data_IF_410489454266
#
_entry.id   IF_410489454266
#
_cell.length_a   1.000
_cell.length_b   1.000
_cell.length_c   1.000
_cell.angle_alpha   90.00
_cell.angle_beta   90.00
_cell.angle_gamma   90.00
#
_symmetry.space_group_name_H-M   'P 1'
#
loop_
_entity.id
_entity.type
_entity.pdbx_description
1 polymer ?
#
# COMPACT_ATOMS: atom_id res chain seq x y z
N UNK A 1 -27.49 -6.73 -7.65
CA UNK A 1 -27.83 -7.44 -8.64
C UNK A 1 -26.96 -8.24 -9.90
N UNK A 2 -26.15 -7.06 -10.30
CA UNK A 2 -25.13 -7.46 -11.30
C UNK A 2 -24.28 -8.60 -10.82
N UNK A 3 -23.92 -8.77 -9.70
CA UNK A 3 -22.89 -9.33 -9.15
C UNK A 3 -23.67 -11.16 -9.25
N UNK A 4 -24.84 -11.26 -8.96
CA UNK A 4 -25.06 -12.82 -9.02
C UNK A 4 -26.24 -13.00 -10.56
N UNK A 5 -25.79 -12.23 -11.47
CA UNK A 5 -26.20 -12.44 -13.18
C UNK A 5 -25.63 -13.85 -13.32
N UNK A 6 -24.46 -13.92 -13.50
CA UNK A 6 -23.68 -15.40 -13.91
C UNK A 6 -24.53 -16.54 -13.41
N UNK A 7 -24.57 -16.82 -11.94
CA UNK A 7 -24.75 -17.50 -11.18
C UNK A 7 -26.78 -18.19 -11.55
N UNK A 8 -27.88 -16.83 -11.74
CA UNK A 8 -28.66 -16.97 -11.87
C UNK A 8 -29.17 -17.24 -13.41
N UNK A 9 -28.49 -16.72 -14.70
CA UNK A 9 -28.21 -17.46 -15.47
C UNK A 9 -28.13 -18.78 -16.39
N UNK A 10 -26.56 -19.19 -14.85
CA UNK A 10 -26.31 -20.49 -14.90
C UNK A 10 -27.66 -21.62 -14.55
N UNK A 11 -28.40 -20.92 -13.73
CA UNK A 11 -29.32 -22.07 -13.44
C UNK A 11 -30.52 -22.04 -13.94
N UNK A 12 -30.52 -20.64 -14.78
CA UNK A 12 -32.03 -21.03 -15.67
C UNK A 12 -31.50 -21.46 -16.87
N UNK A 13 -30.30 -21.57 -17.15
CA UNK A 13 -30.21 -22.46 -18.66
C UNK A 13 -30.15 -24.27 -18.38
N UNK A 14 -29.39 -24.38 -16.99
CA UNK A 14 -29.53 -25.50 -16.46
C UNK A 14 -30.92 -26.18 -16.23
N UNK A 15 -32.04 -25.19 -15.57
CA UNK A 15 -32.85 -25.56 -15.48
C UNK A 15 -34.02 -25.67 -17.03
N UNK A 16 -33.81 -25.18 -17.75
CA UNK A 16 -34.46 -25.12 -19.19
C UNK A 16 -33.92 -26.39 -19.80
N UNK A 17 -32.18 -26.71 -19.48
CA UNK A 17 -32.29 -28.33 -20.37
C UNK A 17 -32.99 -29.28 -19.75
N UNK A 18 -33.77 -29.41 -18.00
CA UNK A 18 -33.80 -30.33 -17.71
C UNK A 18 -35.32 -30.21 -18.10
N UNK A 19 -35.57 -29.12 -18.31
CA UNK A 19 -37.57 -29.14 -18.51
C UNK A 19 -37.59 -29.75 -20.30
N UNK A 20 -36.70 -28.86 -21.00
CA UNK A 20 -36.42 -29.10 -22.30
C UNK A 20 -36.25 -31.19 -22.36
N UNK A 21 -35.38 -31.49 -21.74
CA UNK A 21 -35.46 -33.26 -22.15
C UNK A 21 -36.81 -34.09 -21.00
N UNK A 22 -37.14 -33.37 -19.96
CA UNK A 22 -38.30 -33.98 -19.73
C UNK A 22 -39.58 -33.99 -20.53
N UNK A 23 -39.92 -32.97 -21.35
CA UNK A 23 -40.76 -32.36 -22.89
C UNK A 23 -40.68 -33.19 -23.86
N UNK A 24 -39.36 -33.84 -24.11
CA UNK A 24 -39.13 -34.19 -25.43
C UNK A 24 -39.24 -35.97 -25.42
N UNK A 25 -40.08 -36.65 -26.09
CA UNK A 25 -40.46 -37.43 -26.61
C UNK A 25 -39.09 -38.51 -27.32
N UNK A 26 -38.71 -38.24 -28.19
CA UNK A 26 -38.13 -38.87 -29.12
C UNK A 26 -37.03 -37.87 -29.40
N UNK A 27 -35.31 -38.48 -29.32
CA UNK A 27 -34.14 -37.65 -28.62
C UNK A 27 -33.35 -37.25 -30.12
N UNK A 28 -33.93 -36.30 -30.80
CA UNK A 28 -32.84 -36.07 -32.02
C UNK A 28 -30.93 -35.94 -31.89
N UNK A 29 -30.29 -36.10 -32.92
CA UNK A 29 -29.02 -35.90 -32.93
C UNK A 29 -28.28 -34.47 -32.58
N UNK A 30 -29.39 -34.03 -33.42
CA UNK A 30 -29.24 -32.24 -33.15
C UNK A 30 -29.23 -31.75 -31.55
N UNK A 31 -30.68 -32.18 -30.93
CA UNK A 31 -30.76 -31.68 -29.77
C UNK A 31 -29.84 -32.47 -28.29
N UNK A 32 -29.22 -33.52 -28.35
CA UNK A 32 -28.62 -34.05 -27.62
C UNK A 32 -27.04 -33.17 -27.97
N UNK A 33 -26.54 -32.80 -28.81
CA UNK A 33 -25.35 -31.66 -29.05
C UNK A 33 -25.89 -30.30 -28.33
N UNK A 34 -26.88 -29.66 -28.93
CA UNK A 34 -27.14 -28.54 -28.17
C UNK A 34 -27.65 -28.65 -26.96
N UNK A 35 -28.19 -29.34 -26.30
CA UNK A 35 -28.19 -30.09 -24.95
C UNK A 35 -26.54 -30.12 -24.17
N UNK A 36 -25.63 -30.66 -24.61
CA UNK A 36 -24.11 -30.89 -24.30
C UNK A 36 -23.39 -29.36 -24.41
N UNK A 37 -23.74 -28.51 -25.25
CA UNK A 37 -23.46 -26.95 -25.49
C UNK A 37 -23.98 -26.24 -24.05
N UNK A 38 -25.24 -26.72 -24.09
CA UNK A 38 -26.20 -25.61 -22.82
C UNK A 38 -25.44 -26.04 -21.76
N UNK A 39 -25.17 -27.66 -21.55
CA UNK A 39 -24.23 -27.55 -19.77
C UNK A 39 -23.05 -27.28 -19.89
N UNK A 40 -22.31 -27.42 -21.02
CA UNK A 40 -20.97 -26.32 -20.72
C UNK A 40 -21.06 -25.19 -20.57
N UNK A 41 -21.88 -24.23 -21.41
CA UNK A 41 -22.50 -22.94 -21.11
C UNK A 41 -22.75 -22.89 -19.62
N UNK A 42 -23.86 -23.37 -19.03
CA UNK A 42 -24.47 -23.17 -17.88
C UNK A 42 -23.02 -23.67 -16.76
N UNK A 43 -22.65 -24.48 -16.72
CA UNK A 43 -21.13 -24.81 -15.90
C UNK A 43 -20.24 -23.75 -15.83
N UNK A 44 -20.16 -22.59 -17.52
CA UNK A 44 -19.04 -22.04 -17.19
C UNK A 44 -19.24 -20.74 -16.76
N UNK A 45 -21.10 -19.98 -16.77
CA UNK A 45 -21.39 -19.38 -16.14
C UNK A 45 -20.96 -19.34 -14.44
N UNK A 46 -21.44 -20.29 -14.00
CA UNK A 46 -21.44 -20.56 -12.72
C UNK A 46 -19.96 -20.45 -12.15
N UNK A 47 -19.02 -21.28 -13.06
CA UNK A 47 -17.33 -21.03 -12.72
C UNK A 47 -17.10 -19.20 -12.83
N UNK A 48 -17.73 -18.43 -13.82
CA UNK A 48 -17.47 -17.26 -14.31
C UNK A 48 -17.99 -16.29 -12.52
N UNK A 49 -19.10 -16.96 -12.18
CA UNK A 49 -19.50 -16.29 -10.66
C UNK A 49 -18.64 -16.80 -9.67
N UNK A 50 -18.20 -18.12 -9.64
CA UNK A 50 -17.04 -18.37 -8.50
C UNK A 50 -15.85 -17.91 -8.45
N UNK A 51 -15.30 -17.55 -9.66
CA UNK A 51 -13.98 -16.66 -9.98
C UNK A 51 -14.06 -15.01 -9.44
N UNK A 52 -15.39 -15.01 -9.83
CA UNK A 52 -15.84 -13.53 -9.09
C UNK A 52 -16.58 -13.52 -7.80
N UNK A 53 -16.16 -14.35 -6.98
CA UNK A 53 -16.39 -14.31 -5.74
C UNK A 53 -14.94 -14.31 -4.65
N UNK A 54 -13.94 -14.70 -5.49
CA UNK A 54 -12.78 -14.69 -4.74
C UNK A 54 -11.96 -13.08 -4.94
N UNK A 55 -11.20 -13.06 -3.85
CA UNK A 55 -10.85 -11.73 -4.03
C UNK A 55 -11.49 -10.16 -3.53
N UNK A 56 -11.92 -9.92 -2.28
CA UNK A 56 -11.92 -8.99 -1.69
C UNK A 56 -10.81 -9.31 -0.54
N UNK A 57 -9.78 -9.03 -0.31
CA UNK A 57 -8.91 -9.11 0.77
C UNK A 57 -9.26 -8.46 1.68
N UNK A 58 -9.32 -8.65 3.19
CA UNK A 58 -9.75 -7.90 4.15
C UNK A 58 -8.68 -6.57 4.17
N UNK A 59 -9.70 -5.91 4.06
CA UNK A 59 -8.66 -4.47 4.23
C UNK A 59 -7.87 -4.43 5.67
N UNK A 60 -6.48 -4.47 6.13
CA UNK A 60 -5.85 -4.49 6.92
C UNK A 60 -6.62 -3.13 8.10
N UNK A 61 -6.54 -3.45 9.22
CA UNK A 61 -7.07 -2.51 9.98
C UNK A 61 -6.43 -1.47 10.94
N UNK A 62 -6.82 -0.30 10.75
CA UNK A 62 -5.91 1.23 11.07
C UNK A 62 -5.63 1.09 12.57
N UNK A 63 -4.76 0.95 12.96
CA UNK A 63 -4.80 1.18 14.41
C UNK A 63 -4.76 2.86 15.21
N UNK A 64 -5.09 3.17 16.40
CA UNK A 64 -4.70 4.83 16.22
C UNK A 64 -3.28 4.83 16.77
N UNK A 65 -2.35 5.68 16.11
CA UNK A 65 -0.88 5.72 16.62
C UNK A 65 -0.48 6.40 17.99
N UNK A 66 -0.03 5.87 18.66
CA UNK A 66 0.59 6.42 20.00
C UNK A 66 1.35 7.61 20.09
N UNK A 67 1.51 8.85 20.18
CA UNK A 67 2.14 10.12 20.18
C UNK A 67 1.34 11.25 20.04
N UNK A 68 1.71 12.63 19.85
CA UNK A 68 1.10 13.94 19.66
C UNK A 68 1.06 14.27 18.07
N UNK A 69 0.15 14.98 17.70
CA UNK A 69 0.83 15.66 15.78
C UNK A 69 1.68 16.72 16.25
N UNK A 70 3.41 16.62 15.58
CA UNK A 70 4.22 16.86 15.84
C UNK A 70 4.79 17.52 14.41
N UNK A 71 5.62 18.90 14.80
CA UNK A 71 5.94 19.70 13.30
C UNK A 71 7.38 20.29 14.38
N UNK A 72 8.48 20.01 13.30
CA UNK A 72 9.70 20.53 13.71
C UNK A 72 10.37 20.68 12.17
N UNK A 73 11.45 21.94 11.54
CA UNK A 73 12.16 21.75 11.09
C UNK A 73 13.34 22.86 11.36
N UNK A 74 14.28 22.17 10.97
CA UNK A 74 15.60 22.67 11.55
C UNK A 74 15.94 24.48 11.12
N UNK A 75 15.98 25.31 12.14
CA UNK A 75 15.67 26.61 11.97
C UNK A 75 17.02 26.99 10.87
N UNK A 76 18.13 26.82 10.85
CA UNK A 76 18.88 26.94 10.76
C UNK A 76 19.18 27.03 8.87
N UNK A 77 17.94 25.92 8.43
CA UNK A 77 17.67 25.88 6.90
C UNK A 77 17.71 26.97 6.51
N UNK A 78 17.86 27.43 4.55
CA UNK A 78 17.47 28.40 3.50
C UNK A 78 15.76 28.09 4.29
N UNK A 79 14.88 29.09 3.69
CA UNK A 79 13.91 29.26 3.90
C UNK A 79 13.03 28.44 2.58
N UNK A 80 14.16 28.52 1.24
CA UNK A 80 13.31 27.86 0.34
C UNK A 80 13.37 26.53 0.72
N UNK A 81 14.17 25.75 1.41
CA UNK A 81 14.28 24.39 1.82
C UNK A 81 13.50 24.09 3.06
N UNK A 82 12.94 25.15 3.51
CA UNK A 82 11.97 25.06 4.73
C UNK A 82 10.65 24.53 4.14
N UNK A 83 10.48 25.86 3.29
CA UNK A 83 9.28 25.40 2.39
C UNK A 83 8.72 24.30 1.44
N UNK A 84 9.56 23.58 1.06
CA UNK A 84 10.28 22.23 -0.13
C UNK A 84 9.67 21.35 1.19
N UNK A 85 10.32 21.19 2.43
CA UNK A 85 10.18 20.26 3.06
C UNK A 85 8.81 20.27 4.14
N UNK A 86 8.59 21.48 4.74
CA UNK A 86 7.09 21.70 4.94
C UNK A 86 5.82 21.21 3.64
N UNK A 87 6.24 21.28 2.15
CA UNK A 87 5.34 21.22 1.25
C UNK A 87 5.62 19.11 0.67
N UNK A 88 6.28 18.72 1.10
CA UNK A 88 6.82 17.59 0.80
C UNK A 88 6.37 16.78 1.78
N UNK A 89 6.14 17.08 2.91
CA UNK A 89 5.63 15.96 3.85
C UNK A 89 4.27 16.38 4.26
N UNK A 90 4.07 17.70 3.79
CA UNK A 90 1.98 17.79 3.90
C UNK A 90 1.72 16.77 2.97
N UNK A 91 2.14 16.93 1.37
CA UNK A 91 1.89 16.55 0.75
C UNK A 91 1.64 14.77 0.44
N UNK A 92 2.91 14.19 1.41
CA UNK A 92 2.77 12.55 1.78
C UNK A 92 1.79 12.26 2.92
N UNK A 93 1.56 13.32 3.81
CA UNK A 93 0.70 12.84 4.93
C UNK A 93 -0.70 13.23 4.40
N UNK A 94 -0.84 13.70 3.21
CA UNK A 94 -2.28 14.17 2.55
C UNK A 94 -3.20 13.16 1.60
N UNK A 95 -1.60 12.67 0.31
CA UNK A 95 -1.92 12.08 -0.74
C UNK A 95 -1.50 10.50 -0.33
N UNK A 96 -1.05 10.28 1.15
CA UNK A 96 -0.45 8.54 0.69
C UNK A 96 -1.74 8.43 2.21
N UNK A 97 -1.42 7.33 2.64
CA UNK A 97 -1.54 6.45 4.05
C UNK A 97 -0.16 6.71 4.93
N UNK A 98 0.65 7.56 4.82
CA UNK A 98 1.67 8.27 5.79
C UNK A 98 1.00 8.50 7.05
N UNK A 99 1.26 8.58 8.01
CA UNK A 99 0.91 9.37 8.98
C UNK A 99 2.25 9.88 10.30
N UNK A 100 3.51 9.37 9.76
CA UNK A 100 4.58 9.71 10.74
C UNK A 100 5.59 10.22 9.72
N UNK A 101 6.42 11.17 9.21
CA UNK A 101 7.47 11.64 8.48
C UNK A 101 8.61 12.21 9.22
N UNK A 102 9.50 11.71 8.57
CA UNK A 102 10.66 12.07 9.55
C UNK A 102 11.71 11.88 7.97
N UNK A 103 12.84 13.08 8.45
CA UNK A 103 13.41 13.48 7.25
C UNK A 103 14.68 13.89 7.72
N UNK A 104 15.97 12.61 7.47
CA UNK A 104 17.35 12.69 8.45
C UNK A 104 18.44 12.81 7.12
N UNK A 105 19.24 14.26 7.17
CA UNK A 105 19.97 14.32 6.17
C UNK A 105 21.56 15.04 7.11
N UNK A 106 22.55 14.06 6.57
CA UNK A 106 23.83 14.68 7.23
C UNK A 106 23.81 14.35 8.61
N UNK A 107 23.68 13.60 9.19
CA UNK A 107 23.57 12.75 10.27
C UNK A 107 22.64 13.90 11.40
N UNK A 108 21.85 14.35 11.05
CA UNK A 108 20.83 15.17 11.36
C UNK A 108 19.64 15.27 10.96
N UNK A 109 18.00 15.46 11.87
CA UNK A 109 16.93 15.62 11.42
C UNK A 109 16.67 17.04 10.88
N UNK A 110 16.53 16.88 9.78
CA UNK A 110 16.06 18.17 9.42
C UNK A 110 15.08 18.07 9.11
N UNK A 111 13.85 17.50 9.57
CA UNK A 111 12.23 17.98 9.42
C UNK A 111 11.44 16.48 10.20
N UNK A 112 10.12 16.89 11.24
CA UNK A 112 9.29 16.07 11.55
C UNK A 112 7.94 16.29 11.24
N UNK A 113 7.33 15.50 10.92
CA UNK A 113 6.03 15.81 10.99
C UNK A 113 4.56 14.75 10.80
N UNK A 114 3.59 14.80 11.73
CA UNK A 114 2.85 14.17 11.99
C UNK A 114 2.84 13.23 13.19
N UNK A 115 1.84 11.96 13.66
CA UNK A 115 1.57 11.64 14.98
C UNK A 115 3.15 11.06 15.20
N UNK A 116 4.12 12.02 16.00
CA UNK A 116 5.32 10.70 16.38
C UNK A 116 5.79 11.25 17.60
N UNK A 117 6.71 10.26 18.95
CA UNK A 117 6.81 10.58 19.95
C UNK A 117 7.63 11.54 20.45
N UNK A 118 7.71 11.75 21.82
CA UNK A 118 8.61 12.83 22.01
C UNK A 118 10.04 12.84 21.71
N UNK A 119 10.74 11.33 21.23
CA UNK A 119 12.09 10.71 21.07
C UNK A 119 12.13 11.03 19.65
N UNK A 120 12.89 12.05 19.50
CA UNK A 120 13.58 12.13 18.29
C UNK A 120 14.63 11.21 17.42
N UNK A 121 14.69 11.09 16.62
CA UNK A 121 16.26 10.36 15.92
C UNK A 121 17.55 11.31 15.84
N UNK A 122 18.20 9.95 16.74
CA UNK A 122 19.84 10.92 17.19
C UNK A 122 20.67 10.31 16.48
N UNK A 123 20.70 8.80 15.62
CA UNK A 123 21.24 8.47 15.43
C UNK A 123 20.97 7.45 14.19
N UNK A 124 21.63 7.39 12.84
CA UNK A 124 20.86 6.17 11.96
C UNK A 124 21.08 5.01 12.48
N UNK A 125 19.88 3.89 12.44
CA UNK A 125 20.01 2.82 12.84
C UNK A 125 20.67 1.61 11.41
N UNK A 126 20.74 0.57 11.66
CA UNK A 126 21.95 -0.15 10.89
C UNK A 126 21.21 -0.61 9.18
N UNK A 127 19.35 -0.09 9.47
CA UNK A 127 18.92 -0.73 7.88
C UNK A 127 18.65 0.75 7.68
N UNK A 128 18.59 1.66 8.32
CA UNK A 128 18.42 3.08 7.85
C UNK A 128 19.71 3.27 6.97
N UNK A 129 21.16 3.22 7.81
CA UNK A 129 22.35 3.21 6.96
C UNK A 129 22.75 2.30 5.74
N UNK A 130 22.02 0.71 5.94
CA UNK A 130 22.17 0.22 4.91
C UNK A 130 21.67 0.85 3.38
N UNK A 131 20.16 1.28 3.60
CA UNK A 131 19.44 1.75 2.95
C UNK A 131 19.81 3.22 1.78
N UNK A 132 21.01 3.86 2.92
CA UNK A 132 21.68 4.98 2.59
C UNK A 132 22.93 4.75 1.62
N UNK A 133 23.69 3.20 2.20
CA UNK A 133 24.56 2.61 1.69
C UNK A 133 24.09 2.12 0.07
N UNK A 134 23.05 1.14 0.39
CA UNK A 134 22.81 0.59 -1.20
C UNK A 134 21.94 1.48 -2.36
N UNK A 135 21.43 2.50 -1.78
CA UNK A 135 20.77 3.66 -2.38
C UNK A 135 19.15 2.39 -2.91
N UNK A 136 18.83 1.92 -2.24
CA UNK A 136 17.67 0.98 -2.62
C UNK A 136 16.54 0.93 -1.64
N UNK A 137 15.24 1.50 -1.76
CA UNK A 137 14.43 1.77 -0.63
C UNK A 137 13.75 0.50 -0.42
N UNK A 138 13.23 0.04 0.97
CA UNK A 138 12.81 -0.59 1.68
C UNK A 138 11.53 -0.15 2.70
N UNK A 139 11.12 -1.54 2.06
CA UNK A 139 9.22 -1.28 2.40
C UNK A 139 8.79 -2.49 3.25
N UNK A 140 9.09 -1.92 4.81
CA UNK A 140 8.88 -3.23 5.90
C UNK A 140 6.99 -3.20 6.48
N UNK A 141 6.47 -4.27 5.51
CA UNK A 141 5.04 -4.13 5.49
C UNK A 141 4.56 -4.42 6.50
N UNK A 142 5.34 -5.04 7.68
CA UNK A 142 4.29 -5.48 9.39
C UNK A 142 5.94 -4.90 10.24
N UNK A 143 6.13 -3.88 10.63
CA UNK A 143 6.88 -3.48 11.38
C UNK A 143 7.10 -4.23 12.77
N UNK A 144 5.80 -5.01 13.52
CA UNK A 144 6.24 -5.91 14.43
C UNK A 144 6.38 -7.09 14.02
N UNK A 145 6.95 -7.54 12.82
CA UNK A 145 7.64 -8.41 12.87
C UNK A 145 9.02 -8.88 13.00
N UNK A 146 9.45 -7.48 12.40
CA UNK A 146 11.02 -6.70 12.58
C UNK A 146 11.68 -7.19 13.42
N UNK A 147 12.38 -8.00 14.15
CA UNK A 147 13.02 -7.96 15.37
C UNK A 147 14.03 -6.67 15.69
N UNK A 148 14.45 -6.02 14.53
CA UNK A 148 15.02 -5.06 15.01
C UNK A 148 14.93 -3.62 14.77
N UNK A 149 13.14 -3.55 15.39
CA UNK A 149 12.34 -2.60 15.33
C UNK A 149 12.41 -1.31 16.73
N UNK A 150 12.92 -1.52 17.46
CA UNK A 150 14.21 -0.98 17.90
C UNK A 150 15.06 0.24 17.53
N UNK A 151 15.72 0.16 16.32
CA UNK A 151 15.82 0.86 15.90
C UNK A 151 14.89 2.27 15.33
N UNK A 152 13.70 2.25 15.03
CA UNK A 152 12.30 3.16 15.19
C UNK A 152 11.93 3.52 16.24
N UNK A 153 12.52 3.80 17.22
CA UNK A 153 12.08 4.43 18.71
C UNK A 153 11.56 5.60 18.55
N UNK A 154 11.72 6.47 17.59
CA UNK A 154 11.36 8.01 16.99
C UNK A 154 10.17 8.14 16.54
N UNK A 155 9.75 6.57 15.99
CA UNK A 155 8.14 6.76 15.45
C UNK A 155 7.37 6.18 16.51
N UNK A 156 5.93 6.46 16.27
CA UNK A 156 4.99 5.15 17.16
C UNK A 156 5.33 4.45 17.77
N UNK A 157 5.43 3.53 18.82
CA UNK A 157 5.54 2.26 19.46
C UNK A 157 4.93 1.24 18.89
N UNK A 158 3.83 1.50 18.40
CA UNK A 158 2.68 0.78 17.40
C UNK A 158 2.42 1.12 16.17
N UNK A 159 3.43 1.65 15.48
CA UNK A 159 3.60 1.58 14.07
C UNK A 159 3.36 0.30 13.13
N UNK A 160 2.89 0.29 11.92
CA UNK A 160 2.50 -0.80 11.70
C UNK A 160 3.03 -0.84 10.27
N UNK A 161 3.46 -0.28 9.53
CA UNK A 161 4.17 -0.39 8.96
C UNK A 161 5.26 0.94 8.27
N UNK A 162 6.42 0.53 6.85
CA UNK A 162 7.31 1.39 6.91
C UNK A 162 8.00 1.48 5.81
N UNK A 163 8.30 3.06 5.21
CA UNK A 163 9.10 2.90 3.97
C UNK A 163 10.42 3.66 4.65
N UNK A 164 11.49 3.44 4.04
CA UNK A 164 12.55 3.89 4.41
C UNK A 164 13.26 4.39 2.83
N UNK A 165 12.71 5.38 2.26
CA UNK A 165 13.35 5.77 0.86
C UNK A 165 14.54 7.18 0.80
N UNK A 166 15.61 6.26 0.30
CA UNK A 166 17.00 6.96 0.11
C UNK A 166 16.65 8.73 -0.43
N UNK A 167 17.46 9.39 0.41
CA UNK A 167 17.52 11.01 -0.01
C UNK A 167 19.46 10.72 -0.25
N UNK A 168 19.95 10.28 -1.77
CA UNK A 168 21.11 10.23 -1.70
C UNK A 168 22.16 9.42 -1.01
N UNK A 169 23.02 9.89 -0.87
CA UNK A 169 24.31 8.77 0.07
C UNK A 169 23.82 9.04 1.65
N UNK A 170 23.50 10.56 1.88
CA UNK A 170 23.70 11.20 3.45
C UNK A 170 22.35 11.41 3.93
N UNK A 171 21.26 10.77 3.11
CA UNK A 171 20.40 11.14 3.99
C UNK A 171 18.53 9.81 3.67
N UNK A 172 17.82 9.90 4.29
CA UNK A 172 16.66 8.91 4.47
C UNK A 172 15.35 9.79 4.66
N UNK A 173 14.68 9.39 3.88
CA UNK A 173 12.96 10.02 4.16
C UNK A 173 11.80 8.68 4.69
N UNK A 174 11.88 8.85 6.05
CA UNK A 174 11.25 7.68 6.48
C UNK A 174 9.84 8.09 6.48
N UNK A 175 9.03 6.88 6.50
CA UNK A 175 7.54 7.04 6.72
C UNK A 175 6.76 6.02 7.25
N UNK A 176 5.96 6.57 8.06
CA UNK A 176 5.42 5.41 8.97
C UNK A 176 3.72 5.55 9.21
N UNK A 177 3.04 4.26 9.24
CA UNK A 177 1.74 4.24 9.02
C UNK A 177 0.85 3.12 10.39
N UNK A 178 0.05 3.52 10.36
CA UNK A 178 -1.33 3.24 11.35
C UNK A 178 -1.80 1.93 10.49
N UNK A 179 -1.66 1.88 9.68
CA UNK A 179 -1.97 0.15 8.79
C UNK A 179 -1.01 -0.68 8.14
N UNK A 180 -0.98 -2.07 8.45
CA UNK A 180 0.39 -3.08 7.95
C UNK A 180 -0.56 -3.32 6.49
N UNK A 181 0.99 -3.28 5.12
CA UNK A 181 1.05 -3.68 4.18
C UNK A 181 0.04 -2.49 3.31
N UNK A 182 0.17 -0.83 3.83
CA UNK A 182 -0.65 -0.10 3.31
C UNK A 182 -0.37 0.52 1.71
N UNK A 183 0.71 0.59 1.96
CA UNK A 183 1.30 1.63 0.21
C UNK A 183 1.06 0.46 -0.55
N UNK A 184 0.27 1.28 -1.75
CA UNK A 184 0.30 0.78 -2.84
C UNK A 184 1.57 1.16 -3.84
N UNK A 185 2.00 0.25 -5.27
CA UNK A 185 3.16 0.61 -5.85
C UNK A 185 2.87 1.94 -6.43
N UNK A 186 1.53 2.36 -6.63
CA UNK A 186 1.37 4.02 -6.90
C UNK A 186 2.30 4.77 -5.67
N UNK A 187 2.10 4.69 -5.01
CA UNK A 187 2.47 5.28 -3.03
C UNK A 187 3.98 5.47 -3.71
N UNK A 188 4.54 3.95 -3.22
CA UNK A 188 6.06 3.98 -3.56
C UNK A 188 6.23 4.77 -5.02
N UNK A 189 5.64 4.85 -6.03
CA UNK A 189 6.54 5.48 -7.02
C UNK A 189 6.51 6.93 -7.42
N UNK A 190 5.28 7.60 -6.09
CA UNK A 190 5.61 8.79 -5.90
C UNK A 190 6.15 9.14 -4.62
N UNK A 191 6.26 8.20 -3.74
CA UNK A 191 7.64 8.76 -2.79
C UNK A 191 8.78 8.71 -3.68
N UNK A 192 9.03 7.47 -4.22
CA UNK A 192 10.59 8.26 -5.16
C UNK A 192 10.46 9.02 -5.79
N UNK A 193 9.56 9.85 -6.36
CA UNK A 193 9.68 10.58 -7.19
C UNK A 193 9.71 11.46 -6.40
N UNK A 194 8.98 11.97 -5.45
CA UNK A 194 9.25 13.19 -4.62
C UNK A 194 10.51 13.21 -3.87
N UNK A 195 10.92 11.76 -3.39
CA UNK A 195 12.31 11.57 -3.25
C UNK A 195 13.64 12.44 -3.75
N UNK A 196 13.30 12.07 -5.37
CA UNK A 196 14.40 12.47 -6.10
C UNK A 196 14.63 13.72 -6.27
N UNK A 197 13.02 14.76 -5.96
CA UNK A 197 13.08 15.78 -6.31
C UNK A 197 13.67 16.62 -5.06
N UNK A 198 13.89 15.74 -3.73
CA UNK A 198 14.07 16.46 -2.43
C UNK A 198 15.87 16.52 -2.55
N UNK A 199 15.81 15.17 -2.65
CA UNK A 199 17.75 15.31 -3.47
C UNK A 199 18.40 15.95 -3.88
N UNK A 200 17.69 16.02 -4.84
CA UNK A 200 17.93 17.63 -6.06
C UNK A 200 18.18 18.75 -5.00
N UNK A 201 17.01 19.18 -4.49
CA UNK A 201 17.54 20.58 -3.54
C UNK A 201 18.12 20.12 -2.23
N UNK A 202 18.45 19.21 -1.77
CA UNK A 202 19.12 18.81 -0.46
C UNK A 202 20.64 19.20 -0.97
N UNK A 203 21.36 18.41 -2.44
CA UNK A 203 22.56 18.57 -2.54
C UNK A 203 22.53 20.16 -3.18
N UNK A 204 22.06 21.55 -2.55
CA UNK A 204 22.17 22.97 -2.24
C UNK A 204 22.85 23.20 -1.35
N UNK A 205 22.63 22.47 -0.19
CA UNK A 205 23.34 22.84 1.01
C UNK A 205 24.77 22.41 0.95
N UNK A 206 25.55 21.17 -0.23
CA UNK A 206 26.89 21.29 -0.49
C UNK A 206 27.13 22.36 -0.78
#
# INVERSE_FOLDING_TARGET
MVRYLPLVAGFIVGFGLILNRTFTDELFPSQSRSDALGIFGGAMLILVFLLEQQVKAKPPESVVLHGSDRFFLLPELPEFLKAELAWISHTLLTLTVTRSVVIWYNDRVLHLRGILPEKTMTTAGKLTQSVMTKQKPLYLVQLNLYPGKIEFDYLPDNTQSLILQPLGTKGVLILGTDIPRSYTNQDEAWIAALADKLTFSLSSLE
#
